data_IF_666267994020
#
_entry.id   IF_666267994020
#
_cell.length_a   1.000
_cell.length_b   1.000
_cell.length_c   1.000
_cell.angle_alpha   90.00
_cell.angle_beta   90.00
_cell.angle_gamma   90.00
#
_symmetry.space_group_name_H-M   'P 1'
#
loop_
_entity.id
_entity.type
_entity.pdbx_description
1 polymer ?
#
# COMPACT_ATOMS: atom_id res chain seq x y z
N UNK A 1 -28.73 -9.17 -8.72
CA UNK A 1 -27.30 -8.87 -8.50
C UNK A 1 -27.07 -9.80 -6.81
N UNK A 2 -26.90 -10.86 -6.78
CA UNK A 2 -26.32 -11.82 -5.44
C UNK A 2 -25.46 -11.22 -4.53
N UNK A 3 -24.76 -10.36 -4.97
CA UNK A 3 -23.15 -9.75 -4.24
C UNK A 3 -23.76 -8.33 -3.62
N UNK A 4 -24.66 -7.37 -3.71
CA UNK A 4 -25.04 -6.43 -3.19
C UNK A 4 -26.35 -6.63 -2.12
N UNK A 5 -26.36 -8.20 -1.84
CA UNK A 5 -27.08 -8.19 -0.80
C UNK A 5 -26.29 -8.62 0.64
N UNK A 6 -25.15 -8.72 0.15
CA UNK A 6 -24.41 -8.66 1.09
C UNK A 6 -23.67 -8.03 2.31
N UNK A 7 -23.22 -7.26 1.21
CA UNK A 7 -21.84 -5.90 2.07
C UNK A 7 -21.93 -5.15 0.53
N UNK A 8 -21.72 -3.92 1.11
CA UNK A 8 -21.54 -2.66 -0.12
C UNK A 8 -20.44 -2.88 -0.76
N UNK A 9 -20.52 -2.11 -2.16
CA UNK A 9 -18.78 -2.61 -2.51
C UNK A 9 -18.57 -1.35 -3.40
N UNK A 10 -17.37 -1.30 -3.45
CA UNK A 10 -16.50 -0.33 -4.00
C UNK A 10 -15.98 -0.06 -5.51
N UNK A 11 -16.91 1.09 -6.32
CA UNK A 11 -16.89 1.00 -7.81
C UNK A 11 -15.41 2.09 -8.17
N UNK A 12 -14.40 1.52 -8.84
CA UNK A 12 -13.49 2.70 -8.87
C UNK A 12 -12.68 2.65 -10.62
N UNK A 13 -12.59 3.56 -11.37
CA UNK A 13 -11.68 3.17 -12.52
C UNK A 13 -10.49 2.31 -12.60
N UNK A 14 -10.61 1.38 -13.67
CA UNK A 14 -9.18 0.45 -13.65
C UNK A 14 -8.25 1.32 -13.82
N UNK A 15 -7.56 2.79 -14.64
CA UNK A 15 -6.77 3.29 -14.70
C UNK A 15 -6.68 4.69 -13.49
N UNK A 16 -7.62 4.62 -12.78
CA UNK A 16 -7.35 5.48 -11.51
C UNK A 16 -6.32 5.48 -10.75
N UNK A 17 -6.15 6.83 -10.03
CA UNK A 17 -5.27 7.28 -8.94
C UNK A 17 -5.75 8.33 -7.96
N UNK A 18 -5.39 8.31 -7.02
CA UNK A 18 -5.45 9.47 -5.95
C UNK A 18 -6.79 9.31 -6.06
N UNK A 19 -7.95 8.34 -5.50
CA UNK A 19 -9.25 7.79 -5.31
C UNK A 19 -9.88 8.53 -6.28
N UNK A 20 -9.43 9.22 -7.24
CA UNK A 20 -10.93 9.90 -8.10
C UNK A 20 -11.78 9.05 -8.91
N UNK A 21 -12.79 9.51 -8.80
CA UNK A 21 -13.66 8.12 -9.53
C UNK A 21 -14.24 6.99 -8.65
N UNK A 22 -13.73 7.32 -7.32
CA UNK A 22 -14.30 6.04 -6.62
C UNK A 22 -15.64 5.91 -6.31
N UNK A 23 -16.75 5.15 -5.83
CA UNK A 23 -17.86 5.31 -5.57
C UNK A 23 -18.52 4.26 -4.42
N UNK A 24 -18.72 4.22 -3.56
CA UNK A 24 -19.76 3.34 -2.45
C UNK A 24 -20.91 2.84 -3.24
N UNK A 25 -21.14 1.61 -3.56
CA UNK A 25 -22.77 0.84 -4.05
C UNK A 25 -23.15 0.30 -3.02
N UNK A 26 -24.50 1.18 -2.04
CA UNK A 26 -24.99 0.21 -1.49
C UNK A 26 -25.98 -0.78 -2.00
N UNK A 27 -26.55 0.00 -3.07
CA UNK A 27 -27.40 -1.05 -3.58
C UNK A 27 -27.25 -0.64 -5.38
N UNK A 28 -28.05 -1.90 -5.84
CA UNK A 28 -28.76 -1.61 -7.73
C UNK A 28 -28.62 -0.37 -8.28
N UNK A 29 -29.54 0.87 -7.48
CA UNK A 29 -29.31 2.34 -7.76
C UNK A 29 -28.64 2.48 -8.11
N UNK A 30 -27.33 2.50 -7.15
CA UNK A 30 -26.40 3.67 -7.00
C UNK A 30 -24.91 3.30 -8.30
N UNK A 31 -25.65 1.71 -9.12
CA UNK A 31 -24.81 2.34 -10.55
C UNK A 31 -25.54 2.97 -11.47
N UNK A 32 -24.29 3.48 -12.62
CA UNK A 32 -25.02 4.33 -13.06
C UNK A 32 -25.32 3.16 -14.58
N UNK A 33 -25.62 3.63 -16.13
CA UNK A 33 -25.74 2.79 -16.66
C UNK A 33 -24.73 2.76 -17.80
N UNK A 34 -24.09 3.54 -17.52
CA UNK A 34 -23.06 4.37 -18.41
C UNK A 34 -21.88 4.47 -17.83
N UNK A 35 -20.19 4.13 -17.83
CA UNK A 35 -19.09 4.74 -17.12
C UNK A 35 -18.50 5.09 -18.46
N UNK A 36 -17.56 6.37 -18.56
CA UNK A 36 -16.26 6.96 -19.38
C UNK A 36 -15.41 6.22 -19.52
N UNK A 37 -15.31 5.01 -18.84
CA UNK A 37 -13.51 3.94 -18.48
C UNK A 37 -14.09 2.76 -17.85
N UNK A 38 -13.82 1.83 -18.39
CA UNK A 38 -13.84 0.71 -17.58
C UNK A 38 -13.71 1.11 -16.01
N UNK A 39 -14.84 0.09 -15.28
CA UNK A 39 -14.63 -0.18 -13.94
C UNK A 39 -14.41 -0.88 -13.16
N UNK A 40 -13.30 -1.16 -11.93
CA UNK A 40 -13.57 -2.33 -11.29
C UNK A 40 -14.29 -2.27 -9.89
N UNK A 41 -14.99 -3.28 -9.46
CA UNK A 41 -16.32 -3.82 -8.30
C UNK A 41 -15.12 -4.94 -7.63
N UNK A 42 -14.77 -3.81 -6.30
CA UNK A 42 -14.55 -4.88 -5.34
C UNK A 42 -15.44 -4.57 -4.43
N UNK A 43 -15.01 -5.69 -2.89
CA UNK A 43 -15.51 -5.35 -1.76
C UNK A 43 -15.26 -4.44 -0.91
N UNK A 44 -16.31 -3.82 -0.53
CA UNK A 44 -16.14 -2.73 0.59
C UNK A 44 -15.47 -3.10 1.84
N UNK A 45 -14.16 -3.04 1.61
CA UNK A 45 -13.60 -3.41 3.30
C UNK A 45 -13.75 -2.32 4.33
N UNK A 46 -13.32 -2.70 5.63
CA UNK A 46 -13.55 -2.01 6.84
C UNK A 46 -12.29 -2.32 7.73
N UNK A 47 -12.42 -1.08 8.53
CA UNK A 47 -10.77 -1.20 9.48
C UNK A 47 -10.41 -0.29 9.35
N UNK A 48 -9.19 -0.41 10.01
CA UNK A 48 -7.63 0.23 10.05
C UNK A 48 -7.12 0.01 8.50
N UNK A 49 -6.33 1.40 7.36
CA UNK A 49 -5.42 0.84 6.44
C UNK A 49 -4.24 0.88 6.65
N UNK A 50 -3.59 -0.35 6.11
CA UNK A 50 -1.96 0.34 5.90
C UNK A 50 -1.37 0.09 4.81
N UNK A 51 -0.09 0.67 4.83
CA UNK A 51 0.86 0.64 4.01
C UNK A 51 1.67 -0.11 4.01
N UNK A 52 2.00 -1.24 3.13
CA UNK A 52 3.60 -2.15 3.32
C UNK A 52 4.29 -1.69 2.34
N UNK A 53 5.52 -0.86 2.90
CA UNK A 53 6.47 -1.08 1.41
C UNK A 53 7.51 -2.19 1.80
N UNK A 54 7.95 -2.89 0.56
CA UNK A 54 8.56 -4.03 0.20
C UNK A 54 10.14 -4.47 -0.70
N UNK A 55 11.11 -4.53 -0.77
CA UNK A 55 11.93 -4.23 -1.43
C UNK A 55 12.40 -6.20 -1.68
N UNK A 56 12.29 -6.38 -2.68
CA UNK A 56 12.54 -7.51 -3.39
C UNK A 56 13.92 -7.52 -4.26
N UNK A 57 14.88 -7.93 -4.09
CA UNK A 57 16.20 -7.84 -4.49
C UNK A 57 16.31 -8.88 -6.38
N UNK A 58 17.13 -8.19 -6.72
CA UNK A 58 17.35 -9.53 -8.20
C UNK A 58 17.24 -10.50 -8.56
N UNK A 59 17.39 -11.43 -7.18
CA UNK A 59 16.57 -12.77 -7.21
C UNK A 59 15.40 -13.15 -7.23
N UNK A 60 14.67 -12.02 -6.55
CA UNK A 60 13.49 -12.43 -6.34
C UNK A 60 12.71 -12.89 -5.14
N UNK A 61 13.92 -12.03 -4.13
CA UNK A 61 14.04 -12.27 -2.88
C UNK A 61 13.24 -11.45 -2.12
N UNK A 62 12.47 -11.68 -1.24
CA UNK A 62 11.88 -10.27 -0.64
C UNK A 62 12.78 -9.83 0.96
N UNK A 63 13.44 -8.92 0.67
CA UNK A 63 14.66 -8.64 1.93
C UNK A 63 14.29 -7.56 3.01
N UNK A 64 12.99 -6.85 2.67
CA UNK A 64 12.40 -6.33 3.99
C UNK A 64 10.80 -5.91 3.58
N UNK A 65 10.21 -5.73 4.78
CA UNK A 65 8.67 -5.36 4.60
C UNK A 65 8.71 -4.42 6.05
N UNK A 66 7.90 -3.22 5.43
CA UNK A 66 7.63 -2.53 6.55
C UNK A 66 6.26 -1.54 6.33
N UNK A 67 5.55 -1.99 7.41
CA UNK A 67 4.19 -1.98 6.93
C UNK A 67 3.89 -0.66 8.04
N UNK A 68 3.30 0.50 7.73
CA UNK A 68 2.55 1.71 8.81
C UNK A 68 1.11 1.94 8.66
N UNK A 69 0.10 2.15 9.37
CA UNK A 69 -0.68 2.27 9.74
C UNK A 69 -0.56 4.02 9.43
N UNK A 70 -2.37 4.42 8.11
CA UNK A 70 -2.39 5.14 7.67
C UNK A 70 -2.92 5.83 8.78
N UNK A 71 -2.75 7.29 9.67
CA UNK A 71 -4.07 7.34 10.29
C UNK A 71 -4.35 8.81 10.14
N UNK A 72 -3.97 9.16 8.86
CA UNK A 72 -4.36 10.41 8.35
C UNK A 72 -4.30 10.61 6.87
N UNK A 73 -5.03 10.81 5.94
CA UNK A 73 -4.57 10.57 4.35
C UNK A 73 -4.78 12.18 3.73
N UNK A 74 -3.94 12.30 3.20
CA UNK A 74 -4.66 13.80 2.34
C UNK A 74 -4.42 13.63 0.43
N UNK A 75 -5.34 13.83 -0.09
CA UNK A 75 -5.42 13.39 -1.34
C UNK A 75 -4.80 12.26 -1.93
N UNK A 76 -4.61 11.03 -1.04
CA UNK A 76 -4.99 9.95 -1.69
C UNK A 76 -3.59 9.45 -0.99
N UNK A 77 -2.42 10.65 -0.30
CA UNK A 77 -1.12 10.38 -0.04
C UNK A 77 -1.15 10.28 2.09
N UNK A 78 -0.20 9.45 2.35
CA UNK A 78 -0.38 9.76 4.00
C UNK A 78 0.11 10.85 4.70
N UNK A 79 -0.65 11.24 5.41
CA UNK A 79 -0.07 13.13 6.19
C UNK A 79 0.55 12.31 7.46
N UNK A 80 -0.23 11.33 7.70
CA UNK A 80 0.10 11.25 9.50
C UNK A 80 0.26 9.13 9.09
N UNK A 81 1.30 9.18 9.56
CA UNK A 81 1.27 7.43 9.56
C UNK A 81 2.48 7.06 10.78
N UNK A 82 2.34 5.71 11.18
CA UNK A 82 3.04 5.16 12.08
C UNK A 82 3.49 3.50 11.78
N UNK A 83 4.72 3.43 11.83
CA UNK A 83 4.63 2.02 11.61
C UNK A 83 4.41 1.05 12.77
N UNK A 84 4.18 -0.37 11.81
CA UNK A 84 3.93 -1.41 13.09
C UNK A 84 4.36 -2.60 12.93
N UNK A 85 4.88 -3.29 13.75
CA UNK A 85 5.27 -4.89 13.63
C UNK A 85 4.20 -5.36 13.65
N UNK A 86 4.07 -6.25 12.58
CA UNK A 86 3.19 -7.52 12.81
C UNK A 86 3.50 -8.94 11.86
N UNK A 87 3.48 -9.66 12.30
CA UNK A 87 4.00 -11.10 11.83
C UNK A 87 3.00 -11.77 10.76
N UNK A 88 1.56 -10.85 10.64
CA UNK A 88 0.44 -11.72 9.21
C UNK A 88 0.72 -11.12 8.17
N UNK A 89 0.86 -9.57 8.59
CA UNK A 89 1.76 -8.84 7.86
C UNK A 89 2.89 -9.05 7.13
N UNK A 90 3.88 -9.14 7.38
CA UNK A 90 5.06 -10.00 6.87
C UNK A 90 5.00 -11.36 6.47
N UNK A 91 3.88 -12.06 6.63
CA UNK A 91 3.79 -13.45 6.13
C UNK A 91 2.42 -13.24 4.48
N UNK A 92 1.45 -11.83 4.75
CA UNK A 92 1.21 -11.61 3.50
C UNK A 92 2.36 -11.10 2.51
N UNK A 93 2.91 -10.62 2.83
CA UNK A 93 4.38 -9.29 2.22
C UNK A 93 4.87 -10.69 1.23
N UNK A 94 5.30 -11.83 2.37
CA UNK A 94 6.06 -12.97 1.56
C UNK A 94 5.08 -13.14 0.61
N UNK A 95 4.04 -13.64 0.68
CA UNK A 95 3.61 -14.36 -0.28
C UNK A 95 2.76 -13.72 -1.29
N UNK A 96 2.61 -12.62 -1.47
CA UNK A 96 2.96 -11.85 -2.04
C UNK A 96 4.64 -11.09 -2.85
N UNK A 97 4.99 -10.92 -2.76
CA UNK A 97 6.32 -11.48 -3.47
C UNK A 97 6.28 -12.47 -4.12
N UNK A 98 6.22 -13.52 -3.62
CA UNK A 98 6.72 -14.71 -3.78
C UNK A 98 5.30 -14.97 -5.42
N UNK A 99 4.50 -14.48 -5.32
CA UNK A 99 3.07 -14.51 -6.82
C UNK A 99 3.20 -13.62 -7.38
N UNK A 100 4.31 -12.64 -7.69
CA UNK A 100 4.70 -11.52 -8.25
C UNK A 100 5.69 -11.68 -9.22
N UNK A 101 5.97 -13.09 -10.30
CA UNK A 101 7.15 -13.73 -10.69
C UNK A 101 8.01 -12.11 -11.61
N UNK A 102 9.38 -12.26 -11.15
CA UNK A 102 9.61 -11.13 -12.06
C UNK A 102 9.47 -9.92 -11.26
N UNK A 103 9.10 -9.71 -10.15
CA UNK A 103 9.06 -8.56 -9.64
C UNK A 103 10.48 -8.47 -8.83
N UNK A 104 11.12 -6.93 -8.93
CA UNK A 104 12.32 -6.35 -8.33
C UNK A 104 11.94 -4.82 -7.96
N UNK A 105 13.21 -4.49 -6.83
CA UNK A 105 13.36 -3.36 -6.41
C UNK A 105 11.90 -2.93 -5.74
N UNK A 106 11.67 -2.08 -5.67
CA UNK A 106 10.53 -1.44 -4.40
C UNK A 106 8.79 -1.70 -5.12
N UNK A 107 8.09 -2.13 -4.15
CA UNK A 107 6.94 -1.99 -4.20
C UNK A 107 6.47 -1.54 -3.13
N UNK A 108 5.29 -1.05 -3.10
CA UNK A 108 3.90 -0.66 -1.92
C UNK A 108 2.50 -1.54 -2.45
N UNK A 109 2.46 -2.33 -0.86
CA UNK A 109 0.84 -2.55 -1.33
C UNK A 109 -0.17 -2.19 -0.40
N UNK A 110 -1.47 -1.97 -0.32
CA UNK A 110 -1.99 -1.39 1.03
C UNK A 110 -3.48 -2.32 0.97
N UNK A 111 -3.47 -2.57 2.96
CA UNK A 111 -4.49 -3.65 2.85
C UNK A 111 -5.46 -2.55 3.65
N UNK A 112 -6.68 -2.87 4.36
CA UNK A 112 -7.48 -2.77 5.19
C UNK A 112 -7.26 -3.86 6.49
N UNK A 113 -7.09 -4.16 7.18
CA UNK A 113 -7.40 -5.02 8.49
C UNK A 113 -8.84 -5.48 9.01
N UNK A 114 -9.53 -5.79 8.41
CA UNK A 114 -10.76 -5.75 8.10
C UNK A 114 -11.33 -6.64 9.26
N UNK A 115 -12.29 -6.58 10.05
CA UNK A 115 -12.65 -6.96 11.47
C UNK A 115 -13.22 -8.07 11.57
N UNK A 116 -13.57 -8.60 9.98
CA UNK A 116 -14.45 -10.29 10.27
C UNK A 116 -13.77 -10.52 8.91
N UNK A 117 -13.03 -10.14 8.00
CA UNK A 117 -12.42 -10.48 7.54
C UNK A 117 -10.76 -10.98 7.44
N UNK A 118 -10.47 -10.01 8.31
CA UNK A 118 -9.16 -10.09 9.08
C UNK A 118 -8.05 -9.61 7.48
N UNK A 119 -6.80 -9.18 7.30
CA UNK A 119 -6.11 -8.50 6.61
C UNK A 119 -6.55 -8.52 4.96
N UNK A 120 -6.68 -7.76 4.20
CA UNK A 120 -7.29 -7.98 3.04
C UNK A 120 -6.24 -6.97 2.28
N UNK A 121 -5.52 -7.63 1.05
CA UNK A 121 -4.71 -6.82 -0.19
C UNK A 121 -6.05 -6.08 -1.08
N UNK A 122 -5.86 -5.07 -1.43
CA UNK A 122 -6.70 -4.28 -2.65
C UNK A 122 -6.05 -3.78 -3.48
N UNK A 123 -4.53 -2.99 -3.06
CA UNK A 123 -3.87 -2.58 -4.40
C UNK A 123 -2.70 -2.71 -3.83
N UNK A 124 -1.87 -3.06 -5.08
CA UNK A 124 -0.46 -2.84 -5.27
C UNK A 124 0.08 -2.02 -6.54
N UNK A 125 1.22 -1.30 -5.54
CA UNK A 125 1.86 -0.28 -6.50
C UNK A 125 3.36 -0.55 -6.64
N UNK A 126 3.74 -0.90 -8.33
CA UNK A 126 5.07 -1.41 -8.43
C UNK A 126 6.01 0.41 -8.54
N UNK A 127 6.26 0.88 -7.48
CA UNK A 127 7.11 1.96 -6.96
C UNK A 127 7.45 2.42 -5.62
N UNK A 128 7.81 3.47 -5.04
CA UNK A 128 7.77 3.50 -3.56
C UNK A 128 6.54 4.68 -3.32
N UNK A 129 5.59 4.26 -2.05
CA UNK A 129 4.35 5.06 -1.98
C UNK A 129 5.36 6.10 -1.40
N UNK A 130 4.06 7.16 -1.38
CA UNK A 130 4.07 8.03 -0.47
C UNK A 130 3.94 8.37 0.81
N UNK A 131 4.07 7.23 1.46
CA UNK A 131 4.17 6.93 2.57
C UNK A 131 6.05 6.45 3.13
N UNK A 132 6.73 6.03 1.92
CA UNK A 132 8.20 5.71 2.30
C UNK A 132 8.93 6.59 3.02
N UNK A 133 9.07 7.80 2.78
CA UNK A 133 10.22 8.30 4.13
C UNK A 133 10.03 8.03 5.73
N UNK A 134 8.71 7.53 5.57
CA UNK A 134 8.34 6.80 7.15
C UNK A 134 9.05 5.51 7.44
N UNK A 135 8.79 4.66 6.41
CA UNK A 135 9.55 3.36 6.16
C UNK A 135 11.16 3.66 6.48
N UNK A 136 11.85 4.46 5.09
CA UNK A 136 13.41 4.93 5.22
C UNK A 136 13.60 5.23 6.40
N UNK A 137 13.20 6.20 7.59
CA UNK A 137 13.89 6.80 8.32
C UNK A 137 13.53 5.98 9.14
N UNK A 138 12.78 5.16 9.61
CA UNK A 138 12.31 3.42 10.22
C UNK A 138 13.44 2.93 10.26
N UNK A 139 14.40 2.40 9.23
CA UNK A 139 15.47 1.95 8.82
C UNK A 139 15.49 1.11 7.44
N UNK A 140 14.70 1.09 6.56
CA UNK A 140 13.89 0.11 5.71
C UNK A 140 15.59 0.84 5.13
N UNK A 141 15.79 1.62 4.48
CA UNK A 141 17.17 1.84 3.49
C UNK A 141 16.81 1.18 2.27
N UNK A 142 15.21 0.99 1.59
CA UNK A 142 14.89 0.67 0.26
C UNK A 142 15.72 1.22 -0.71
N UNK A 143 15.77 2.80 -0.69
CA UNK A 143 15.98 3.23 -1.58
C UNK A 143 17.58 3.45 -1.83
N UNK A 144 18.30 3.55 -0.98
CA UNK A 144 19.83 3.48 -0.65
C UNK A 144 19.81 1.70 -1.35
N UNK A 145 19.47 0.22 -1.22
CA UNK A 145 19.34 -0.95 -1.25
C UNK A 145 19.44 -0.93 -3.23
N UNK A 146 18.14 0.21 -3.79
CA UNK A 146 17.90 0.11 -5.16
C UNK A 146 19.34 0.53 -5.84
N UNK A 147 20.01 1.66 -5.35
CA UNK A 147 20.99 2.63 -5.52
C UNK A 147 22.58 1.45 -5.35
N UNK A 148 22.79 0.67 -4.58
CA UNK A 148 23.34 -0.22 -4.23
C UNK A 148 23.25 -1.69 -5.50
N UNK A 149 22.46 -2.29 -5.67
CA UNK A 149 22.00 -2.75 -6.44
C UNK A 149 22.34 -2.74 -7.93
N UNK A 150 22.02 -1.37 -8.40
CA UNK A 150 22.69 -0.72 -9.61
C UNK A 150 24.09 -1.20 -9.99
N UNK A 151 25.00 -0.57 -8.51
CA UNK A 151 26.25 -0.09 -8.77
C UNK A 151 27.44 -1.74 -7.99
N UNK A 152 26.40 -2.88 -8.24
CA UNK A 152 26.84 -4.21 -7.45
C UNK A 152 27.25 -3.68 -6.34
N UNK A 153 26.98 -3.31 -5.39
CA UNK A 153 27.31 -3.08 -3.91
C UNK A 153 26.65 -4.26 -3.09
N UNK A 154 27.08 -4.45 -1.87
CA UNK A 154 25.75 -5.19 -1.02
C UNK A 154 25.07 -4.66 -0.80
N UNK A 155 23.83 -5.11 -0.32
CA UNK A 155 22.88 -4.56 0.37
C UNK A 155 23.21 -4.28 1.84
N UNK A 156 22.30 -3.54 2.48
CA UNK A 156 22.51 -2.87 3.95
C UNK A 156 20.49 -3.61 4.23
N UNK A 157 20.75 -3.96 5.57
CA UNK A 157 20.31 -4.93 6.22
C UNK A 157 18.59 -3.77 6.18
N UNK A 158 17.58 -4.58 5.86
CA UNK A 158 16.38 -3.41 6.51
C UNK A 158 15.59 -4.90 6.95
N UNK A 159 15.79 -5.45 7.93
CA UNK A 159 14.63 -6.06 8.76
C UNK A 159 14.52 -5.14 10.24
N UNK A 160 16.13 -4.62 11.00
CA UNK A 160 16.14 -4.02 12.31
C UNK A 160 15.17 -2.71 12.07
N UNK A 161 13.75 -2.50 11.23
CA UNK A 161 13.29 -1.29 11.78
C UNK A 161 12.99 -1.32 12.64
N UNK A 162 12.63 0.06 13.03
CA UNK A 162 11.74 0.92 14.56
C UNK A 162 10.25 0.62 14.25
N UNK A 163 9.50 0.08 14.93
CA UNK A 163 8.56 -0.21 15.09
C UNK A 163 7.95 0.87 15.79
N UNK A 164 6.95 1.36 15.89
CA UNK A 164 5.99 2.46 16.44
C UNK A 164 6.50 3.69 16.11
N UNK A 165 7.52 4.22 15.60
CA UNK A 165 7.98 5.72 14.66
C UNK A 165 6.61 6.25 14.02
N UNK A 166 6.48 7.28 14.25
CA UNK A 166 5.59 8.12 13.71
C UNK A 166 6.07 9.04 12.73
N UNK A 167 5.23 9.12 11.61
CA UNK A 167 5.34 10.34 10.72
C UNK A 167 4.13 11.36 11.17
N UNK A 168 4.64 12.92 11.14
CA UNK A 168 3.52 14.03 10.88
C UNK A 168 4.21 14.92 9.66
N UNK A 169 3.41 14.95 8.42
CA UNK A 169 3.86 15.61 7.32
C UNK A 169 3.15 16.92 7.57
N UNK A 170 3.86 18.27 7.34
CA UNK A 170 3.37 19.61 7.26
C UNK A 170 3.93 19.92 5.97
N UNK A 171 3.07 21.05 4.88
CA UNK A 171 3.59 21.68 4.17
C UNK A 171 4.65 23.00 4.79
N UNK A 172 5.32 22.97 4.18
CA UNK A 172 6.14 24.76 3.86
C UNK A 172 6.48 25.41 2.60
N UNK A 173 6.55 26.73 3.18
CA UNK A 173 6.49 27.48 1.83
C UNK A 173 7.75 28.15 1.91
N UNK A 174 8.03 28.23 0.11
CA UNK A 174 9.41 29.39 0.15
C UNK A 174 9.24 30.50 -0.34
N UNK A 175 9.66 31.48 -0.08
CA UNK A 175 9.68 32.87 -0.73
C UNK A 175 10.54 33.21 -1.33
N UNK A 176 10.33 33.48 -2.96
CA UNK A 176 11.68 34.20 -3.68
C UNK A 176 11.16 35.71 -3.64
#
# INVERSE_FOLDING_TARGET
CQYLSKRPLFLFPVAGSASRGVALICSPADLKHEYDEPMLVQEALQGDEYTINIFIEERGVMRGAIPHLRISVRAGEVEKGRTVRRADFDAIARNLAASLPGARGVLCFQLFDDPKLGPRVFEINARFGGGYPLADHAGGHFAENVLRTAIGMPLVASHDWQDGLTMLRYDSAVFL
#
